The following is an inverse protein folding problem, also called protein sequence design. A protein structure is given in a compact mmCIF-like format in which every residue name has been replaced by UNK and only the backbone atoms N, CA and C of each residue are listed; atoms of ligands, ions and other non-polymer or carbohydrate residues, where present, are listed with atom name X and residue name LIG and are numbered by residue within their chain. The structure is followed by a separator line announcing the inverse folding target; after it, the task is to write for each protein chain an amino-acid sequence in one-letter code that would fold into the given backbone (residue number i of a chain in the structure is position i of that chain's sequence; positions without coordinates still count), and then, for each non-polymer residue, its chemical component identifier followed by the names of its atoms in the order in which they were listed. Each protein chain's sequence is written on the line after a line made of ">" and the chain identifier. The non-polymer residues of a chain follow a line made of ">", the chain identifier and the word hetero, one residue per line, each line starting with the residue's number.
data_IF_280580790677
#
_entry.id   IF_280580790677
#
_cell.length_a   1.000
_cell.length_b   1.000
_cell.length_c   1.000
_cell.angle_alpha   90.00
_cell.angle_beta   90.00
_cell.angle_gamma   90.00
#
_symmetry.space_group_name_H-M   'P 1'
#
loop_
_entity.id
_entity.type
_entity.pdbx_description
1 polymer ?
#
# COMPACT_ATOMS: atom_id res chain seq x y z
N UNK A 1 -14.15 11.45 11.18
CA UNK A 1 -14.60 11.62 9.91
C UNK A 1 -14.34 13.17 10.16
N UNK A 2 -15.02 14.23 11.38
CA UNK A 2 -14.84 15.48 10.93
C UNK A 2 -13.82 16.54 10.95
N UNK A 3 -12.71 15.74 11.91
CA UNK A 3 -11.51 16.45 12.23
C UNK A 3 -10.85 16.29 10.41
N UNK A 4 -11.20 15.04 10.08
CA UNK A 4 -10.43 15.07 8.46
C UNK A 4 -10.73 15.94 7.89
N UNK A 5 -12.38 15.88 7.66
CA UNK A 5 -13.40 17.06 6.77
C UNK A 5 -12.81 18.57 6.70
N UNK A 6 -12.78 19.12 8.29
CA UNK A 6 -11.78 19.98 8.63
C UNK A 6 -10.43 20.30 8.23
N UNK A 7 -9.74 19.27 8.46
CA UNK A 7 -8.16 19.44 7.97
C UNK A 7 -8.10 19.97 6.60
N UNK A 8 -8.80 18.60 5.72
CA UNK A 8 -8.61 18.99 4.44
C UNK A 8 -9.53 20.01 3.84
N UNK A 9 -10.38 21.08 4.75
CA UNK A 9 -10.68 22.36 4.17
C UNK A 9 -10.16 23.19 4.22
N UNK A 10 -9.19 23.55 5.46
CA UNK A 10 -7.68 24.42 5.90
C UNK A 10 -7.16 24.11 5.64
N UNK A 11 -6.67 22.85 4.89
CA UNK A 11 -5.07 22.45 3.83
C UNK A 11 -5.81 23.48 2.55
N UNK A 12 -7.44 23.14 1.91
CA UNK A 12 -7.58 23.34 0.61
C UNK A 12 -7.24 25.01 0.54
N UNK A 13 -8.14 25.79 1.57
CA UNK A 13 -8.18 27.36 1.86
C UNK A 13 -6.65 27.81 1.99
N UNK A 14 -5.54 27.23 1.95
CA UNK A 14 -4.27 27.51 2.29
C UNK A 14 -3.72 27.38 0.92
N UNK A 15 -4.39 26.56 0.14
CA UNK A 15 -3.63 26.01 -1.68
C UNK A 15 -2.61 24.74 -1.36
N UNK A 16 -3.02 24.03 -0.35
CA UNK A 16 -2.68 22.71 -0.04
C UNK A 16 -3.92 21.43 -0.27
N UNK A 17 -3.14 20.56 -1.22
CA UNK A 17 -3.69 19.24 -1.35
C UNK A 17 -3.95 18.37 -0.44
N UNK A 18 -4.72 17.98 0.42
CA UNK A 18 -4.50 16.68 1.32
C UNK A 18 -4.84 16.07 0.68
N UNK A 19 -3.68 14.68 0.38
CA UNK A 19 -3.72 13.34 -0.57
C UNK A 19 -4.17 12.12 0.86
N UNK A 20 -5.28 11.79 0.66
CA UNK A 20 -5.03 10.36 1.44
C UNK A 20 -4.07 9.44 1.39
N UNK A 21 -3.87 8.69 2.67
CA UNK A 21 -2.61 7.63 2.33
C UNK A 21 -3.30 6.43 3.40
N UNK A 22 -3.48 5.28 3.11
CA UNK A 22 -3.98 4.22 4.08
C UNK A 22 -3.19 3.11 3.92
N UNK A 23 -2.51 2.03 4.57
CA UNK A 23 -2.49 0.89 4.78
C UNK A 23 -3.39 0.17 4.49
N UNK A 24 -3.26 -0.54 2.86
CA UNK A 24 -4.45 -1.21 2.34
C UNK A 24 -3.95 -2.60 2.26
N UNK A 25 -2.62 -3.26 2.49
CA UNK A 25 -2.46 -4.48 1.98
C UNK A 25 -1.04 -4.79 2.93
N UNK A 26 0.09 -4.56 3.02
CA UNK A 26 0.87 -4.20 4.38
C UNK A 26 0.70 -3.23 5.49
N UNK A 27 1.48 -3.90 6.34
CA UNK A 27 0.93 -3.14 7.82
C UNK A 27 -0.08 -3.25 8.84
N UNK A 28 -1.25 -4.27 8.49
CA UNK A 28 -2.53 -4.37 8.85
C UNK A 28 -2.33 -4.86 9.74
N UNK A 29 -1.48 -5.13 11.14
CA UNK A 29 -1.44 -5.62 12.17
C UNK A 29 -2.79 -5.26 13.12
N UNK A 30 -2.92 -3.77 13.08
CA UNK A 30 -3.97 -3.55 14.25
C UNK A 30 -5.40 -3.63 13.69
N UNK A 31 -5.80 -4.51 12.48
CA UNK A 31 -6.65 -5.25 12.09
C UNK A 31 -6.62 -6.37 12.33
N UNK A 32 -5.80 -7.22 11.75
CA UNK A 32 -5.24 -8.84 11.55
C UNK A 32 -5.71 -9.28 12.82
N UNK A 33 -4.78 -8.79 14.13
CA UNK A 33 -5.10 -8.80 15.58
C UNK A 33 -6.25 -9.18 15.96
N UNK A 34 -7.41 -8.87 15.27
CA UNK A 34 -8.60 -9.32 15.43
C UNK A 34 -9.37 -10.19 15.23
N UNK A 35 -10.61 -10.85 15.92
CA UNK A 35 -11.06 -12.00 15.81
C UNK A 35 -11.48 -11.81 14.68
N UNK A 36 -12.35 -10.92 14.06
CA UNK A 36 -12.78 -10.60 12.83
C UNK A 36 -11.81 -11.05 11.65
N UNK A 37 -11.11 -10.17 11.80
CA UNK A 37 -10.34 -9.70 10.53
C UNK A 37 -8.78 -10.85 10.61
N UNK A 38 -8.91 -11.52 11.62
CA UNK A 38 -7.10 -12.53 11.21
C UNK A 38 -7.34 -13.05 10.44
N UNK A 39 -8.49 -13.98 9.95
CA UNK A 39 -8.44 -14.73 8.84
C UNK A 39 -8.39 -14.07 7.13
N UNK A 40 -7.88 -12.84 7.31
CA UNK A 40 -7.90 -12.30 6.14
C UNK A 40 -6.22 -11.95 6.13
N UNK A 41 -5.32 -12.29 6.55
CA UNK A 41 -3.83 -12.27 6.79
C UNK A 41 -3.14 -13.09 6.31
N UNK A 42 -1.88 -13.47 6.07
CA UNK A 42 -1.14 -14.50 5.26
C UNK A 42 -0.90 -15.50 6.84
N UNK A 43 -0.77 -15.26 7.54
CA UNK A 43 -0.39 -16.03 9.12
C UNK A 43 -1.55 -15.49 10.09
N UNK A 44 -2.85 -16.20 9.91
CA UNK A 44 -3.94 -15.76 10.93
C UNK A 44 -3.57 -16.88 12.10
N UNK A 45 -2.92 -18.00 12.28
CA UNK A 45 -2.77 -18.21 13.57
C UNK A 45 -1.71 -17.60 14.29
N UNK A 46 -0.90 -16.55 13.93
CA UNK A 46 -0.17 -15.42 15.06
C UNK A 46 -0.56 -14.69 15.26
N UNK A 47 -2.06 -14.19 15.10
CA UNK A 47 -2.84 -13.05 15.49
C UNK A 47 -2.85 -12.63 17.03
N UNK A 48 -2.46 -13.99 17.87
CA UNK A 48 -2.59 -13.66 19.45
C UNK A 48 -1.32 -13.91 19.89
N UNK A 49 0.00 -14.06 19.14
CA UNK A 49 1.13 -14.16 19.63
C UNK A 49 2.05 -12.54 19.49
N UNK A 50 2.59 -12.09 20.61
CA UNK A 50 3.77 -11.47 20.87
C UNK A 50 4.46 -10.42 19.99
N UNK A 51 4.23 -9.63 19.07
CA UNK A 51 5.34 -9.11 18.48
C UNK A 51 5.83 -7.83 19.00
N UNK A 52 7.22 -7.67 18.70
CA UNK A 52 8.34 -6.28 18.90
C UNK A 52 7.63 -5.21 18.31
N UNK A 53 7.65 -4.16 18.13
CA UNK A 53 7.54 -2.84 17.32
C UNK A 53 8.40 -2.88 15.98
N UNK A 54 9.42 -4.12 15.47
CA UNK A 54 9.60 -4.15 14.53
C UNK A 54 9.15 -5.39 14.02
N UNK A 55 8.91 -5.92 14.67
CA UNK A 55 8.04 -7.54 13.95
C UNK A 55 6.39 -6.77 13.64
N UNK A 56 5.90 -6.03 14.27
CA UNK A 56 4.34 -5.36 14.01
C UNK A 56 5.23 -4.74 12.33
N UNK A 57 5.94 -3.86 11.98
CA UNK A 57 6.46 -3.60 10.71
C UNK A 57 6.82 -4.48 9.68
N UNK A 58 7.08 -5.67 9.76
CA UNK A 58 7.64 -6.29 9.08
C UNK A 58 6.51 -7.62 8.69
N UNK A 59 5.89 -7.94 9.62
CA UNK A 59 4.54 -8.84 9.65
C UNK A 59 3.07 -8.07 9.57
N UNK A 60 1.92 -8.80 8.81
CA UNK A 60 0.69 -8.24 9.27
C UNK A 60 0.11 -8.17 7.39
N UNK A 61 0.59 -8.49 6.58
CA UNK A 61 -0.01 -8.55 5.36
C UNK A 61 -1.15 -9.29 5.11
N UNK A 62 -2.20 -8.55 4.38
CA UNK A 62 -3.38 -9.38 3.81
C UNK A 62 -3.44 -10.58 2.74
N UNK A 63 -3.76 -11.85 2.88
CA UNK A 63 -3.85 -12.49 1.68
C UNK A 63 -4.16 -12.37 0.65
N UNK A 64 -3.24 -12.17 -0.30
CA UNK A 64 -3.77 -11.40 -1.91
C UNK A 64 -4.74 -12.68 -2.63
N UNK A 65 -4.60 -14.03 -2.02
CA UNK A 65 -5.52 -14.95 -2.45
C UNK A 65 -6.69 -14.72 -2.21
N UNK A 66 -6.84 -14.15 -1.14
CA UNK A 66 -8.25 -14.41 -0.37
C UNK A 66 -9.43 -13.43 -0.74
N UNK A 67 -10.28 -13.76 -1.42
CA UNK A 67 -11.52 -12.70 -1.88
C UNK A 67 -12.12 -11.37 -1.17
N UNK A 68 -12.25 -12.42 0.31
CA UNK A 68 -12.16 -11.08 1.16
C UNK A 68 -11.68 -10.10 1.78
N UNK A 69 -10.22 -10.30 1.47
CA UNK A 69 -9.28 -9.26 2.10
C UNK A 69 -9.43 -8.30 0.97
N UNK A 70 -9.68 -8.48 -0.41
CA UNK A 70 -9.88 -8.01 -1.49
C UNK A 70 -11.02 -7.18 -1.05
N UNK A 71 -12.49 -7.34 -0.83
CA UNK A 71 -13.43 -6.53 -0.04
C UNK A 71 -13.56 -6.02 0.88
N UNK A 72 -12.46 -6.25 2.24
CA UNK A 72 -11.88 -5.41 3.48
C UNK A 72 -11.07 -4.43 2.80
N UNK A 73 -10.47 -4.49 1.75
CA UNK A 73 -9.67 -3.00 1.28
C UNK A 73 -9.96 -2.43 0.64
N UNK A 74 -10.64 -2.85 -0.42
CA UNK A 74 -11.80 -1.94 -0.71
C UNK A 74 -12.52 -0.89 0.16
N UNK A 75 -13.16 -1.85 1.13
CA UNK A 75 -14.17 -1.01 1.79
C UNK A 75 -13.45 -0.10 2.53
N UNK A 76 -12.06 0.06 2.92
CA UNK A 76 -11.38 1.02 3.56
C UNK A 76 -11.66 1.98 2.72
N UNK A 77 -11.10 1.99 1.65
CA UNK A 77 -11.18 3.11 0.64
C UNK A 77 -11.97 3.89 0.63
N UNK A 78 -13.17 3.05 0.30
CA UNK A 78 -14.47 3.56 -0.14
C UNK A 78 -15.28 4.16 1.32
N UNK A 79 -14.72 3.80 2.35
CA UNK A 79 -15.34 4.78 3.65
C UNK A 79 -14.13 5.70 3.61
N UNK A 80 -13.10 5.95 3.47
CA UNK A 80 -12.03 6.59 3.58
C UNK A 80 -11.78 8.02 2.67
N UNK A 81 -12.19 7.81 1.92
CA UNK A 81 -11.61 8.69 0.22
C UNK A 81 -12.94 9.65 0.37
N UNK A 82 -14.45 9.38 0.77
CA UNK A 82 -15.31 10.41 0.12
C UNK A 82 -14.57 12.08 1.61
N UNK A 83 -13.49 11.47 2.56
CA UNK A 83 -13.77 12.49 3.56
C UNK A 83 -12.52 13.79 3.11
N UNK A 84 -12.00 13.44 1.83
CA UNK A 84 -10.87 13.96 1.02
C UNK A 84 -11.35 14.41 -0.62
N UNK A 85 -10.90 16.09 -0.63
CA UNK A 85 -10.96 16.99 -2.16
C UNK A 85 -10.66 16.12 -3.25
N UNK A 86 -8.82 15.48 -2.82
CA UNK A 86 -8.07 15.05 -3.09
C UNK A 86 -8.58 14.07 -4.02
N UNK A 87 -8.02 14.37 -5.64
CA UNK A 87 -8.35 13.37 -6.89
C UNK A 87 -7.12 12.18 -6.62
N UNK A 88 -6.02 11.88 -5.90
CA UNK A 88 -5.32 11.73 -5.86
C UNK A 88 -5.94 10.17 -4.43
N UNK A 89 -5.38 9.40 -4.25
CA UNK A 89 -4.94 8.46 -2.83
C UNK A 89 -3.88 7.36 -3.12
N UNK A 90 -3.54 7.59 -1.79
CA UNK A 90 -2.08 6.51 -1.61
C UNK A 90 -2.94 5.32 -1.03
N UNK A 91 -2.64 4.00 -1.85
CA UNK A 91 -3.13 2.90 -1.48
C UNK A 91 -2.05 1.95 -0.38
N UNK A 92 -0.44 2.84 -0.21
CA UNK A 92 0.26 1.97 0.43
C UNK A 92 1.09 1.37 -0.43
N UNK A 93 0.36 -0.25 0.18
CA UNK A 93 1.21 -1.39 -0.25
C UNK A 93 2.73 -1.71 -0.59
N UNK A 94 3.28 -1.03 0.43
CA UNK A 94 4.69 -1.02 0.64
C UNK A 94 4.60 -2.27 2.06
N UNK A 95 5.97 -2.69 2.00
CA UNK A 95 6.50 -3.36 2.84
C UNK A 95 5.68 -5.34 3.06
N UNK A 96 5.18 -5.68 2.22
CA UNK A 96 4.87 -6.69 1.98
C UNK A 96 5.21 -7.61 2.28
N UNK A 97 5.99 -7.98 3.56
CA UNK A 97 6.63 -8.81 3.32
C UNK A 97 6.73 -10.57 3.86
N UNK A 98 5.05 -10.63 4.72
CA UNK A 98 4.36 -11.69 4.48
C UNK A 98 3.80 -12.24 3.12
N UNK A 99 3.76 -11.63 1.76
CA UNK A 99 2.87 -12.10 0.79
C UNK A 99 3.93 -13.47 -0.08
N UNK A 100 2.88 -13.70 0.03
CA UNK A 100 3.43 -15.45 -0.65
C UNK A 100 4.39 -16.15 0.44
N UNK A 101 4.00 -16.13 1.70
CA UNK A 101 4.75 -16.89 2.48
C UNK A 101 3.68 -17.87 3.43
N UNK A 102 2.60 -17.35 3.07
CA UNK A 102 1.30 -18.03 4.05
C UNK A 102 0.31 -18.60 3.68
N UNK A 103 -0.84 -17.87 3.80
CA UNK A 103 -1.90 -18.46 3.37
C UNK A 103 -2.13 -18.77 1.82
N UNK A 104 -1.65 -17.68 0.93
CA UNK A 104 -1.82 -17.03 -0.11
C UNK A 104 -1.12 -18.69 -1.01
N UNK A 105 -0.11 -19.10 -0.70
CA UNK A 105 0.47 -20.10 -1.51
C UNK A 105 -0.33 -21.25 -1.33
N UNK A 106 -1.14 -21.60 -0.07
CA UNK A 106 -2.19 -22.89 -0.37
C UNK A 106 -3.39 -21.94 -1.41
N UNK A 107 -3.75 -21.10 -0.82
CA UNK A 107 -5.47 -20.53 -1.45
C UNK A 107 -5.08 -20.53 -3.35
N UNK A 108 -3.89 -20.11 -3.51
CA UNK A 108 -3.08 -19.88 -4.98
C UNK A 108 -2.18 -20.42 -5.37
N UNK A 109 -2.06 -21.87 -5.54
CA UNK A 109 -0.69 -22.48 -5.79
C UNK A 109 -0.10 -22.54 -6.88
N UNK A 110 1.05 -22.03 -7.23
CA UNK A 110 1.83 -21.77 -8.35
C UNK A 110 2.15 -20.35 -8.83
N UNK A 111 0.88 -19.16 -8.38
CA UNK A 111 1.24 -17.63 -8.18
C UNK A 111 2.60 -17.41 -8.16
N UNK A 112 3.02 -16.38 -8.68
CA UNK A 112 4.54 -15.87 -8.02
C UNK A 112 3.63 -15.21 -6.91
N UNK A 113 4.53 -14.33 -6.02
CA UNK A 113 4.88 -13.23 -5.21
C UNK A 113 4.56 -11.73 -6.28
N UNK A 114 4.96 -11.53 -7.08
CA UNK A 114 4.28 -10.41 -7.95
C UNK A 114 3.19 -10.94 -8.82
N UNK A 115 2.66 -12.05 -9.23
CA UNK A 115 1.52 -11.70 -9.56
C UNK A 115 0.79 -11.54 -8.40
N UNK A 116 0.71 -12.52 -7.28
CA UNK A 116 -0.40 -12.18 -5.97
C UNK A 116 -0.30 -10.32 -5.40
N UNK A 117 1.04 -9.51 -5.66
CA UNK A 117 0.75 -7.85 -5.51
C UNK A 117 0.37 -7.44 -6.74
N UNK A 118 0.65 -7.61 -7.92
CA UNK A 118 0.10 -6.83 -8.83
C UNK A 118 -1.64 -7.03 -9.07
N UNK A 119 -2.00 -8.41 -9.04
CA UNK A 119 -3.44 -8.68 -8.76
C UNK A 119 -3.94 -7.61 -7.62
N UNK A 120 -3.65 -7.62 -6.66
CA UNK A 120 -4.08 -7.34 -5.50
C UNK A 120 -4.17 -5.66 -5.88
N UNK A 121 -3.06 -5.22 -5.96
CA UNK A 121 -2.88 -3.78 -6.58
C UNK A 121 -4.05 -3.16 -7.45
N UNK A 122 -4.18 -4.02 -9.02
CA UNK A 122 -4.87 -3.79 -9.71
C UNK A 122 -6.51 -3.69 -9.38
N UNK A 123 -6.53 -4.64 -8.42
CA UNK A 123 -8.38 -4.41 -7.78
C UNK A 123 -8.71 -3.04 -6.74
N UNK A 124 -7.45 -2.58 -6.27
CA UNK A 124 -7.61 -1.58 -5.24
C UNK A 124 -7.55 -0.44 -6.59
N UNK A 125 -7.09 -0.14 -7.29
CA UNK A 125 -7.09 0.78 -8.57
C UNK A 125 -8.42 0.71 -9.49
N UNK A 126 -8.70 -0.65 -9.77
CA UNK A 126 -10.19 -0.35 -9.96
C UNK A 126 -11.41 0.23 -9.17
N UNK A 127 -10.84 -0.17 -7.79
CA UNK A 127 -11.98 0.72 -7.13
C UNK A 127 -11.43 2.12 -6.62
N UNK A 128 -10.11 2.68 -7.26
CA UNK A 128 -10.24 4.12 -6.93
C UNK A 128 -10.94 4.63 -8.31
N UNK A 129 -10.51 3.73 -9.78
CA UNK A 129 -11.13 4.14 -10.69
C UNK A 129 -12.61 4.50 -10.93
N UNK A 130 -13.22 3.51 -10.31
CA UNK A 130 -14.97 3.94 -10.01
C UNK A 130 -15.10 4.93 -9.23
N UNK A 131 -14.63 5.06 -8.70
CA UNK A 131 -14.74 6.75 -7.89
C UNK A 131 -13.82 8.22 -8.72
N UNK A 132 -13.56 7.81 -10.07
CA UNK A 132 -12.72 8.45 -10.60
C UNK A 132 -11.07 9.36 -9.66
N UNK A 133 -10.75 8.61 -8.88
CA UNK A 133 -9.28 9.08 -8.32
C UNK A 133 -8.08 8.19 -9.28
N UNK A 134 -7.41 8.65 -8.77
CA UNK A 134 -6.06 8.14 -9.43
C UNK A 134 -5.17 7.58 -8.51
N UNK A 135 -4.45 6.47 -8.64
CA UNK A 135 -4.38 5.36 -7.07
C UNK A 135 -2.32 6.15 -7.54
N UNK A 136 -1.98 6.28 -5.97
CA UNK A 136 -0.83 5.91 -5.80
C UNK A 136 -0.12 4.94 -4.95
N UNK A 137 1.09 4.84 -5.25
CA UNK A 137 1.58 3.34 -4.19
C UNK A 137 3.50 3.25 -3.89
N UNK A 138 3.46 3.49 -2.75
CA UNK A 138 4.53 3.08 -2.42
C UNK A 138 5.21 1.84 -3.34
N UNK A 139 6.78 2.61 -3.56
CA UNK A 139 7.21 1.78 -4.93
C UNK A 139 7.93 0.59 -4.49
N UNK A 140 8.51 0.60 -3.17
CA UNK A 140 9.84 -0.05 -2.75
C UNK A 140 9.20 -1.98 -3.30
N UNK A 141 8.10 -2.57 -3.40
CA UNK A 141 8.26 -3.36 -3.77
C UNK A 141 7.99 -3.77 -5.71
N UNK A 142 7.89 -3.03 -5.83
CA UNK A 142 8.11 -2.65 -7.53
C UNK A 142 9.06 -2.66 -7.88
N UNK A 143 10.29 -1.63 -6.74
CA UNK A 143 11.57 -1.56 -7.54
C UNK A 143 12.41 -2.90 -6.78
N UNK A 144 12.32 -3.73 -5.89
CA UNK A 144 12.50 -4.67 -5.44
C UNK A 144 12.74 -5.65 -7.17
N UNK A 145 12.05 -6.24 -7.71
CA UNK A 145 11.80 -6.51 -8.79
C UNK A 145 11.19 -5.87 -10.27
N UNK A 146 11.43 -5.69 -11.18
CA UNK A 146 11.16 -5.25 -12.39
C UNK A 146 9.93 -5.17 -13.19
N UNK A 147 9.83 -7.01 -12.72
CA UNK A 147 8.63 -7.93 -13.18
C UNK A 147 7.30 -7.61 -12.59
N UNK A 148 7.27 -7.27 -11.60
CA UNK A 148 6.14 -6.29 -10.69
C UNK A 148 5.82 -5.37 -11.15
N UNK A 149 7.00 -4.25 -11.62
CA UNK A 149 6.40 -3.40 -12.29
C UNK A 149 5.42 -2.96 -13.27
N UNK A 150 5.99 -3.63 -14.13
CA UNK A 150 5.44 -4.58 -15.71
C UNK A 150 4.00 -4.84 -15.10
N UNK A 151 3.93 -5.62 -14.08
CA UNK A 151 2.38 -5.92 -13.92
C UNK A 151 1.81 -4.96 -13.41
N UNK A 152 1.92 -4.07 -13.26
CA UNK A 152 1.30 -3.10 -12.28
C UNK A 152 0.45 -2.13 -13.94
N UNK A 153 -0.92 -1.34 -13.19
CA UNK A 153 -1.31 -0.58 -14.10
C UNK A 153 -0.33 0.63 -14.32
N UNK A 154 -0.27 1.33 -15.35
CA UNK A 154 0.64 2.54 -15.91
C UNK A 154 0.21 3.37 -15.46
N UNK A 155 -1.07 3.66 -14.82
CA UNK A 155 -1.31 5.51 -14.51
C UNK A 155 -0.91 5.35 -13.06
N UNK A 156 -0.67 4.65 -12.41
CA UNK A 156 0.06 4.53 -10.84
C UNK A 156 1.02 5.74 -10.99
N UNK A 157 0.70 6.36 -9.80
CA UNK A 157 2.27 7.59 -9.38
C UNK A 157 2.81 6.67 -8.53
N UNK A 158 3.98 6.35 -9.04
CA UNK A 158 4.96 5.86 -7.92
C UNK A 158 5.32 6.62 -6.69
N UNK A 159 5.31 6.64 -5.23
CA UNK A 159 6.19 6.93 -4.36
C UNK A 159 7.35 6.36 -4.01
N UNK A 160 8.64 7.25 -4.32
CA UNK A 160 9.90 6.49 -4.22
C UNK A 160 10.24 6.78 -3.03
N UNK A 161 10.26 6.00 -1.71
CA UNK A 161 10.79 6.97 -0.48
C UNK A 161 12.30 6.51 -0.36
N UNK A 162 13.44 7.27 -0.11
CA UNK A 162 14.42 7.31 0.16
C UNK A 162 15.06 7.83 1.32
N UNK A 163 15.76 7.38 2.95
CA UNK A 163 15.62 7.67 3.94
C UNK A 163 17.54 7.85 3.95
N UNK A 164 17.90 7.03 3.42
CA UNK A 164 19.02 7.22 3.35
C UNK A 164 20.00 8.85 2.79
N UNK A 165 21.39 9.04 3.72
CA UNK A 165 22.17 10.52 2.70
C UNK A 165 22.13 10.77 1.80
N UNK A 166 22.52 9.36 0.91
CA UNK A 166 22.77 9.12 -0.51
C UNK A 166 21.86 9.04 -1.28
N UNK A 167 21.31 9.62 -2.45
CA UNK A 167 20.33 9.50 -2.95
C UNK A 167 20.48 8.34 -4.37
N UNK A 168 19.56 7.20 -4.33
CA UNK A 168 20.08 6.55 -5.04
C UNK A 168 18.73 6.39 -6.51
N UNK A 169 20.21 7.47 -7.04
CA UNK A 169 19.16 7.59 -8.42
C UNK A 169 19.12 6.83 -9.74
N UNK A 170 19.12 5.39 -9.27
CA UNK A 170 19.02 4.39 -9.92
C UNK A 170 17.48 4.00 -9.76
N UNK A 171 16.82 3.99 -8.63
CA UNK A 171 15.53 3.84 -8.54
C UNK A 171 14.53 5.28 -9.26
N UNK A 172 15.02 6.70 -9.74
CA UNK A 172 14.27 7.24 -9.83
C UNK A 172 14.52 6.88 -11.46
N UNK A 173 15.57 6.52 -11.98
CA UNK A 173 15.97 6.09 -12.96
C UNK A 173 14.72 5.31 -13.70
N UNK A 174 15.25 3.67 -12.55
CA UNK A 174 14.43 3.11 -13.02
C UNK A 174 12.38 2.96 -13.08
N UNK A 175 11.87 3.57 -12.61
CA UNK A 175 10.71 3.87 -12.68
C UNK A 175 10.05 5.12 -13.63
N UNK A 176 11.65 6.19 -13.97
CA UNK A 176 10.94 7.00 -15.19
C UNK A 176 11.31 6.18 -16.49
N UNK A 177 12.21 5.55 -16.95
CA UNK A 177 12.20 4.62 -17.87
C UNK A 177 11.17 3.47 -18.22
N UNK A 178 10.32 3.62 -17.27
CA UNK A 178 8.98 3.02 -17.42
C UNK A 178 7.68 3.57 -17.98
N UNK A 179 8.12 4.89 -18.22
CA UNK A 179 7.22 6.19 -18.50
C UNK A 179 6.42 6.66 -17.15
N UNK A 180 6.33 6.20 -16.02
CA UNK A 180 5.80 6.27 -14.98
C UNK A 180 5.94 7.70 -14.46
N UNK A 181 5.13 8.18 -13.73
CA UNK A 181 4.80 9.31 -12.68
C UNK A 181 5.65 8.38 -11.64
N UNK A 182 6.21 10.13 -10.65
CA UNK A 182 6.36 9.55 -9.06
C UNK A 182 6.83 10.94 -8.92
N UNK A 183 6.95 10.49 -7.22
CA UNK A 183 7.06 11.68 -6.23
C UNK A 183 8.41 10.66 -5.84
N UNK A 184 9.90 11.63 -5.32
CA UNK A 184 10.92 11.31 -4.41
C UNK A 184 10.44 11.95 -3.19
N UNK A 185 10.73 11.12 -2.19
CA UNK A 185 9.64 11.51 -0.65
C UNK A 185 10.99 10.97 0.25
N UNK A 186 12.13 11.93 0.52
CA UNK A 186 13.07 11.83 1.20
C UNK A 186 12.57 12.28 2.49
N UNK A 187 13.46 11.92 3.44
CA UNK A 187 13.05 11.95 4.88
C UNK A 187 14.71 12.53 5.38
N UNK A 188 14.67 13.59 6.25
CA UNK A 188 15.76 14.37 6.62
C UNK A 188 15.91 13.58 8.17
N UNK A 189 15.47 12.83 8.95
CA UNK A 189 15.75 12.28 10.03
C UNK A 189 14.93 10.83 10.10
N UNK A 190 14.71 10.34 9.11
CA UNK A 190 13.94 8.92 9.31
C UNK A 190 14.53 7.71 9.64
N UNK A 191 14.58 7.24 11.08
CA UNK A 191 15.20 5.84 11.09
C UNK A 191 16.89 6.46 11.31
N UNK A 192 17.04 7.61 11.69
CA UNK A 192 18.66 8.41 11.49
C UNK A 192 18.92 7.93 13.08
N UNK A 193 20.07 7.16 13.50
CA UNK A 193 20.17 7.03 14.67
C UNK A 193 21.49 8.53 15.24
#
# INVERSE_FOLDING_TARGET
>A
ADDIMFLDEYCAHHGIELVPSLATFGHMYMNLRTREHRGLGEFPEDADRPFSFIERMEHHTLNAANPKSHDFASRLIEEYAPLFRSRSFNIGGDETFDLGRGRSVQDSPGASRDELYADFVKDLCSTLAHRGLQPMLWADIALENPHTMDLLPGDITMLNWMYEPDIDESKIQTIASQGRRQFVCPAVRAWSR
#
